data_IF_221929505260
#
_entry.id   IF_221929505260
#
_cell.length_a   1.000
_cell.length_b   1.000
_cell.length_c   1.000
_cell.angle_alpha   90.00
_cell.angle_beta   90.00
_cell.angle_gamma   90.00
#
_symmetry.space_group_name_H-M   'P 1'
#
loop_
_entity.id
_entity.type
_entity.pdbx_description
1 polymer ?
#
# COMPACT_ATOMS: atom_id res chain seq x y z
N UNK A 1 -33.68 11.18 1.17
CA UNK A 1 -31.96 11.32 0.64
C UNK A 1 -31.14 10.71 1.04
N UNK A 2 -30.63 9.13 1.35
CA UNK A 2 -30.30 8.22 2.21
C UNK A 2 -28.80 7.73 1.33
N UNK A 3 -28.71 8.34 -0.07
CA UNK A 3 -27.80 7.95 -0.93
C UNK A 3 -26.61 8.88 -0.63
N UNK A 4 -26.94 10.17 -0.03
CA UNK A 4 -25.94 11.18 -0.07
C UNK A 4 -24.79 10.82 1.22
N UNK A 5 -25.60 10.82 2.18
CA UNK A 5 -25.31 10.46 3.67
C UNK A 5 -24.37 9.01 3.89
N UNK A 6 -24.44 8.08 3.00
CA UNK A 6 -24.13 6.77 2.77
C UNK A 6 -22.57 7.23 1.47
N UNK A 7 -23.02 8.04 0.74
CA UNK A 7 -21.88 8.61 -0.04
C UNK A 7 -20.68 9.07 0.84
N UNK A 8 -21.17 10.13 1.45
CA UNK A 8 -20.26 10.94 2.48
C UNK A 8 -19.24 10.23 3.58
N UNK A 9 -19.89 9.06 3.84
CA UNK A 9 -19.45 8.09 4.83
C UNK A 9 -18.28 6.93 4.05
N UNK A 10 -18.80 6.52 2.75
CA UNK A 10 -17.69 5.95 2.21
C UNK A 10 -16.63 6.68 1.52
N UNK A 11 -16.63 7.73 1.52
CA UNK A 11 -16.02 9.04 0.95
C UNK A 11 -14.96 9.40 2.01
N UNK A 12 -15.13 9.59 3.03
CA UNK A 12 -14.16 9.40 4.80
C UNK A 12 -13.45 7.81 4.94
N UNK A 13 -13.99 6.61 4.74
CA UNK A 13 -13.46 5.94 4.84
C UNK A 13 -12.41 5.65 3.43
N UNK A 14 -12.88 5.79 2.15
CA UNK A 14 -11.36 5.83 1.23
C UNK A 14 -10.57 6.94 1.37
N UNK A 15 -10.94 8.06 2.00
CA UNK A 15 -9.76 8.91 2.49
C UNK A 15 -8.73 8.57 3.65
N UNK A 16 -9.28 7.83 4.45
CA UNK A 16 -8.63 7.21 6.03
C UNK A 16 -7.89 6.15 5.29
N UNK A 17 -8.25 4.65 4.09
CA UNK A 17 -7.49 4.12 3.45
C UNK A 17 -6.18 4.67 3.06
N UNK A 18 -6.30 5.72 1.92
CA UNK A 18 -5.55 6.45 1.13
C UNK A 18 -4.60 6.91 2.05
N UNK A 19 -4.83 7.66 3.40
CA UNK A 19 -3.39 8.17 4.04
C UNK A 19 -2.73 7.30 4.67
N UNK A 20 -3.56 5.43 5.05
CA UNK A 20 -2.85 4.74 5.67
C UNK A 20 -2.01 3.74 4.86
N UNK A 21 -2.42 3.78 2.87
CA UNK A 21 -1.47 3.41 2.17
C UNK A 21 -0.70 4.27 1.77
N UNK A 22 -0.57 5.31 2.07
CA UNK A 22 0.59 6.49 1.72
C UNK A 22 1.59 6.49 2.78
N UNK A 23 1.28 5.66 4.01
CA UNK A 23 2.19 5.87 4.91
C UNK A 23 2.92 3.95 4.44
N UNK A 24 2.59 3.22 4.14
CA UNK A 24 2.89 1.86 3.63
C UNK A 24 3.69 1.67 2.56
N UNK A 25 3.42 2.68 1.97
CA UNK A 25 4.32 3.28 0.67
C UNK A 25 5.62 3.44 0.69
N UNK A 26 5.39 4.95 2.12
CA UNK A 26 7.08 5.17 2.55
C UNK A 26 7.52 4.16 3.41
N UNK A 27 7.14 3.31 3.75
CA UNK A 27 7.61 2.06 4.68
C UNK A 27 8.74 1.01 3.45
N UNK A 28 7.84 0.90 2.34
CA UNK A 28 8.42 0.14 1.35
C UNK A 28 9.72 0.78 0.83
N UNK A 29 9.35 2.26 0.41
CA UNK A 29 10.81 3.41 0.02
C UNK A 29 11.90 2.99 1.09
N UNK A 30 11.63 3.73 1.79
CA UNK A 30 12.73 3.03 3.23
C UNK A 30 13.30 1.62 3.36
N UNK A 31 12.49 0.36 3.19
CA UNK A 31 12.90 -0.84 2.78
C UNK A 31 13.84 -1.31 1.76
N UNK A 32 13.73 0.00 0.23
CA UNK A 32 14.53 -0.15 -0.88
C UNK A 32 15.67 0.74 -0.38
N UNK A 33 15.72 1.51 -0.10
CA UNK A 33 16.86 2.59 0.38
C UNK A 33 17.42 1.88 1.58
N UNK A 34 17.08 0.76 2.76
CA UNK A 34 18.39 -0.25 3.50
C UNK A 34 18.52 -0.89 2.55
N UNK A 35 17.94 -2.16 1.96
CA UNK A 35 18.31 -2.97 0.99
C UNK A 35 19.55 -2.21 0.49
N UNK A 36 19.61 -1.05 -0.82
CA UNK A 36 20.29 -0.77 -1.31
C UNK A 36 21.72 -0.27 -0.74
N UNK A 37 21.39 0.07 0.60
CA UNK A 37 22.24 1.01 1.18
C UNK A 37 23.35 -0.38 1.79
N UNK A 38 23.02 -1.30 1.98
CA UNK A 38 23.55 -2.60 2.84
C UNK A 38 23.99 -3.17 1.00
N UNK A 39 23.86 -3.23 0.22
CA UNK A 39 24.15 -3.60 -0.64
C UNK A 39 25.52 -2.93 -1.37
N UNK A 40 25.36 -1.79 -1.15
CA UNK A 40 26.81 -0.58 -1.13
C UNK A 40 27.72 -0.92 0.14
N UNK A 41 27.31 -0.85 0.98
CA UNK A 41 28.09 -1.54 2.12
C UNK A 41 28.67 -2.98 2.11
N UNK A 42 28.60 -3.41 1.21
CA UNK A 42 29.29 -5.07 0.85
C UNK A 42 28.39 -5.82 2.22
N UNK A 43 27.29 -5.95 2.41
CA UNK A 43 26.66 -6.56 3.35
C UNK A 43 26.67 -8.52 2.49
N UNK A 44 26.70 -9.31 3.68
CA UNK A 44 26.38 -10.65 3.41
C UNK A 44 25.90 -10.98 2.57
N UNK A 45 25.90 -12.02 1.10
CA UNK A 45 24.63 -12.37 0.84
C UNK A 45 23.61 -12.84 1.57
N UNK A 46 24.31 -12.99 2.83
CA UNK A 46 22.10 -14.15 3.38
C UNK A 46 21.82 -13.03 3.97
N UNK A 47 22.50 -11.88 4.59
CA UNK A 47 21.54 -10.55 5.49
C UNK A 47 20.92 -9.28 4.25
N UNK A 48 21.73 -10.08 2.73
CA UNK A 48 20.40 -9.16 1.69
C UNK A 48 19.75 -10.01 1.10
N UNK A 49 19.80 -11.04 1.22
CA UNK A 49 18.64 -11.94 0.72
C UNK A 49 17.22 -12.10 1.70
N UNK A 50 17.86 -11.91 3.21
CA UNK A 50 16.82 -12.08 4.31
C UNK A 50 16.26 -10.31 4.24
N UNK A 51 16.58 -9.24 3.74
CA UNK A 51 15.97 -8.73 4.12
C UNK A 51 15.53 -7.85 2.62
N UNK A 52 15.85 -8.44 1.51
CA UNK A 52 14.79 -9.06 0.00
C UNK A 52 13.65 -9.52 0.44
N UNK A 53 13.68 -10.38 1.61
CA UNK A 53 12.40 -11.43 1.76
C UNK A 53 12.04 -10.35 2.30
N UNK A 54 12.16 -9.14 3.65
CA UNK A 54 11.32 -8.47 4.55
C UNK A 54 10.52 -7.78 3.12
N UNK A 55 11.58 -6.84 1.78
CA UNK A 55 11.14 -6.02 1.13
C UNK A 55 9.56 -6.74 0.32
N UNK A 56 9.67 -7.54 -0.22
CA UNK A 56 8.96 -7.92 -0.97
C UNK A 56 7.71 -8.68 0.27
N UNK A 57 7.91 -9.32 1.20
CA UNK A 57 6.61 -9.19 2.20
C UNK A 57 5.90 -7.76 2.43
N UNK A 58 6.45 -6.93 1.97
CA UNK A 58 6.10 -4.96 2.96
C UNK A 58 5.36 -4.53 1.48
N UNK A 59 6.61 -5.18 0.60
CA UNK A 59 5.51 -4.66 -1.07
C UNK A 59 4.30 -5.73 -1.33
N UNK A 60 4.42 -6.73 -0.76
CA UNK A 60 2.80 -7.66 -1.22
C UNK A 60 1.58 -6.74 -0.49
N UNK A 61 2.01 -6.30 0.65
CA UNK A 61 0.77 -6.29 1.78
C UNK A 61 0.38 -4.75 0.98
N UNK A 62 1.44 -3.80 0.32
CA UNK A 62 0.94 -2.76 -0.33
C UNK A 62 0.20 -2.91 -1.40
N UNK A 63 0.41 -4.09 -2.48
CA UNK A 63 -0.42 -4.16 -3.72
C UNK A 63 -1.94 -4.75 -3.03
N UNK A 64 -2.04 -5.44 -2.37
CA UNK A 64 -3.16 -5.86 -1.80
C UNK A 64 -4.06 -5.03 -1.27
N UNK A 65 -3.36 -3.74 -0.83
CA UNK A 65 -4.10 -2.84 -0.16
C UNK A 65 -4.64 -2.39 -1.23
N UNK A 66 -3.93 -2.04 -2.47
CA UNK A 66 -4.25 -1.51 -3.96
C UNK A 66 -5.17 -2.04 -4.61
N UNK A 67 -5.24 -3.28 -4.75
CA UNK A 67 -6.23 -3.71 -5.45
C UNK A 67 -7.69 -4.26 -4.35
N UNK A 68 -7.82 -3.75 -3.40
CA UNK A 68 -8.73 -3.66 -2.27
C UNK A 68 -9.44 -1.93 -2.51
N UNK A 69 -8.14 -1.14 -2.31
CA UNK A 69 -8.92 0.50 -2.55
C UNK A 69 -9.70 0.24 -4.49
N UNK A 70 -8.80 -0.23 -5.30
CA UNK A 70 -9.66 -0.27 -6.61
C UNK A 70 -11.16 -1.12 -6.56
N UNK A 71 -11.30 -2.31 -6.12
CA UNK A 71 -12.72 -2.74 -6.09
C UNK A 71 -13.52 -1.87 -5.48
N UNK A 72 -13.37 -0.85 -4.21
CA UNK A 72 -13.81 0.14 -3.53
C UNK A 72 -14.38 1.00 -4.64
N UNK A 73 -13.47 1.55 -5.59
CA UNK A 73 -13.40 2.34 -6.26
C UNK A 73 -14.20 2.23 -7.41
N UNK A 74 -14.07 0.57 -7.98
CA UNK A 74 -15.02 0.41 -9.27
C UNK A 74 -16.74 -0.11 -8.77
N UNK A 75 -16.67 -0.27 -7.71
CA UNK A 75 -17.95 -0.22 -6.97
C UNK A 75 -18.78 1.29 -7.34
N UNK A 76 -18.19 2.26 -7.38
CA UNK A 76 -18.75 3.49 -7.75
C UNK A 76 -18.93 3.79 -9.09
N UNK A 77 -18.32 2.96 -9.83
CA UNK A 77 -19.05 2.87 -11.33
C UNK A 77 -19.86 2.26 -11.68
N UNK A 78 -20.39 0.94 -11.06
CA UNK A 78 -21.26 0.36 -11.21
C UNK A 78 -22.47 0.82 -9.98
N UNK A 79 -22.59 2.11 -9.36
CA UNK A 79 -23.39 2.54 -8.67
C UNK A 79 -24.07 3.86 -9.41
N UNK A 80 -23.30 4.08 -10.49
CA UNK A 80 -23.59 5.24 -11.43
C UNK A 80 -24.40 4.75 -12.74
N UNK A 81 -24.22 3.30 -13.28
CA UNK A 81 -25.19 3.34 -14.49
C UNK A 81 -26.65 2.25 -13.82
#
# INVERSE_FOLDING_TARGET
>A
MATVRNLKRKTSSCKRIVKELHSYEMEVEREAAKTLDMKNKGADPYDLKQQGMVFVGSHHVVDIWKECLNCYATSKIVITM
#
